data_IF_836809927093
#
_entry.id   IF_836809927093
#
_cell.length_a   1.000
_cell.length_b   1.000
_cell.length_c   1.000
_cell.angle_alpha   90.00
_cell.angle_beta   90.00
_cell.angle_gamma   90.00
#
_symmetry.space_group_name_H-M   'P 1'
#
loop_
_entity.id
_entity.type
_entity.pdbx_description
1 polymer ?
#
# COMPACT_ATOMS: atom_id res chain seq x y z
N UNK A 1 -36.77 41.48 -52.86
CA UNK A 1 -36.64 39.81 -52.39
C UNK A 1 -35.42 39.81 -51.58
N UNK A 2 -34.55 40.02 -51.58
CA UNK A 2 -33.24 39.24 -50.78
C UNK A 2 -33.13 39.69 -49.28
N UNK A 3 -33.51 40.65 -49.24
CA UNK A 3 -33.62 41.50 -47.57
C UNK A 3 -34.67 40.57 -46.60
N UNK A 4 -35.47 40.15 -47.33
CA UNK A 4 -36.59 39.20 -46.61
C UNK A 4 -36.15 37.56 -46.36
N UNK A 5 -35.57 37.35 -47.01
CA UNK A 5 -35.55 35.98 -47.16
C UNK A 5 -33.82 36.14 -46.25
N UNK A 6 -32.89 36.44 -46.01
CA UNK A 6 -32.01 36.95 -45.16
C UNK A 6 -32.40 37.00 -43.37
N UNK A 7 -33.87 37.58 -43.23
CA UNK A 7 -33.71 37.77 -42.47
C UNK A 7 -34.54 36.67 -41.58
N UNK A 8 -35.29 35.28 -42.47
CA UNK A 8 -35.84 34.42 -42.52
C UNK A 8 -34.88 33.47 -42.00
N UNK A 9 -33.60 33.19 -42.24
CA UNK A 9 -33.12 32.67 -42.68
C UNK A 9 -32.14 32.86 -40.98
N UNK A 10 -32.17 34.50 -40.68
CA UNK A 10 -31.62 34.27 -39.10
C UNK A 10 -32.56 33.95 -38.46
N UNK A 11 -33.68 33.94 -38.25
CA UNK A 11 -34.93 33.87 -37.18
C UNK A 11 -34.84 32.37 -36.96
N UNK A 12 -34.65 31.53 -38.52
CA UNK A 12 -34.85 29.73 -38.42
C UNK A 12 -33.33 29.59 -37.70
N UNK A 13 -32.11 30.10 -37.70
CA UNK A 13 -30.75 29.63 -37.32
C UNK A 13 -31.37 29.99 -35.56
N UNK A 14 -31.95 31.08 -35.12
CA UNK A 14 -32.21 31.37 -33.92
C UNK A 14 -32.88 30.70 -33.18
N UNK A 15 -33.83 30.17 -33.95
CA UNK A 15 -35.00 29.23 -33.13
C UNK A 15 -34.64 27.79 -33.17
N UNK A 16 -33.33 27.20 -34.49
CA UNK A 16 -32.89 25.65 -33.82
C UNK A 16 -31.62 26.28 -32.97
N UNK A 17 -30.87 27.09 -32.80
CA UNK A 17 -29.87 27.25 -31.91
C UNK A 17 -30.80 27.33 -30.48
N UNK A 18 -31.70 27.79 -30.01
CA UNK A 18 -32.82 27.49 -28.94
C UNK A 18 -33.02 26.63 -28.67
N UNK A 19 -33.76 25.31 -30.06
CA UNK A 19 -34.26 24.24 -29.55
C UNK A 19 -33.05 23.39 -29.14
N UNK A 20 -31.63 23.39 -29.78
CA UNK A 20 -30.49 22.65 -29.19
C UNK A 20 -30.18 23.41 -27.70
N UNK A 21 -30.01 24.26 -27.30
CA UNK A 21 -29.59 24.63 -26.11
C UNK A 21 -30.82 23.97 -24.92
N UNK A 22 -32.00 23.83 -25.55
CA UNK A 22 -33.06 23.54 -24.74
C UNK A 22 -32.88 21.51 -24.53
N UNK A 23 -32.89 21.11 -25.65
CA UNK A 23 -32.28 19.82 -25.88
C UNK A 23 -31.19 19.15 -25.16
N UNK A 24 -30.00 20.32 -25.07
CA UNK A 24 -28.59 20.11 -24.10
C UNK A 24 -29.25 20.75 -22.41
N UNK A 25 -30.13 21.27 -22.57
CA UNK A 25 -30.29 21.30 -20.49
C UNK A 25 -30.93 20.32 -20.60
N UNK A 26 -32.04 19.68 -20.95
CA UNK A 26 -32.89 18.77 -20.93
C UNK A 26 -31.89 17.00 -20.58
N UNK A 27 -30.92 17.33 -21.52
CA UNK A 27 -29.97 16.05 -21.40
C UNK A 27 -29.01 16.70 -20.05
N UNK A 28 -28.67 17.70 -20.07
CA UNK A 28 -28.16 18.18 -18.60
C UNK A 28 -27.99 17.59 -17.39
N UNK A 29 -30.19 18.10 -17.48
CA UNK A 29 -30.66 17.44 -16.21
C UNK A 29 -30.94 16.50 -15.46
N UNK A 30 -31.48 15.91 -17.19
CA UNK A 30 -31.41 13.73 -17.25
C UNK A 30 -30.12 13.08 -16.47
N UNK A 31 -28.75 13.69 -16.70
CA UNK A 31 -27.75 13.34 -16.23
C UNK A 31 -27.61 13.61 -15.07
N UNK A 32 -27.40 15.10 -14.71
CA UNK A 32 -27.33 15.54 -13.25
C UNK A 32 -28.40 14.75 -12.28
N UNK A 33 -29.63 14.02 -13.00
CA UNK A 33 -30.51 13.87 -11.69
C UNK A 33 -30.47 12.44 -11.98
N UNK A 34 -29.79 11.50 -12.56
CA UNK A 34 -29.28 10.42 -12.83
C UNK A 34 -28.07 10.30 -12.13
N UNK A 35 -27.21 10.87 -11.99
CA UNK A 35 -26.45 10.93 -11.04
C UNK A 35 -26.54 11.22 -9.82
N UNK A 36 -27.49 12.31 -9.27
CA UNK A 36 -28.14 12.64 -7.80
C UNK A 36 -28.79 10.84 -7.40
N UNK A 37 -29.69 10.37 -8.62
CA UNK A 37 -30.41 9.30 -8.15
C UNK A 37 -29.12 8.03 -7.79
N UNK A 38 -28.43 8.32 -8.20
CA UNK A 38 -26.95 7.08 -8.27
C UNK A 38 -26.23 7.49 -6.69
N UNK A 39 -25.86 8.70 -6.62
CA UNK A 39 -25.74 9.20 -5.37
C UNK A 39 -26.44 8.83 -4.05
N UNK A 40 -27.79 8.89 -4.56
CA UNK A 40 -29.34 8.94 -3.14
C UNK A 40 -29.34 7.17 -3.17
N UNK A 41 -29.40 6.50 -4.34
CA UNK A 41 -29.41 4.84 -4.05
C UNK A 41 -28.16 4.22 -3.61
N UNK A 42 -26.99 4.92 -3.62
CA UNK A 42 -26.03 4.60 -2.99
C UNK A 42 -25.98 4.78 -1.37
N UNK A 43 -26.83 5.67 -1.17
CA UNK A 43 -26.79 6.20 0.04
C UNK A 43 -28.52 5.46 0.75
N UNK A 44 -29.46 4.93 -0.04
CA UNK A 44 -30.18 4.54 0.65
C UNK A 44 -30.11 3.51 1.00
N UNK A 45 -29.53 2.46 0.08
CA UNK A 45 -28.89 0.87 0.12
C UNK A 45 -27.67 0.80 0.91
N UNK A 46 -27.11 1.78 1.75
CA UNK A 46 -25.95 1.72 2.67
C UNK A 46 -26.43 1.45 3.97
N UNK A 47 -26.28 0.31 4.16
CA UNK A 47 -26.70 -0.54 5.88
C UNK A 47 -26.34 1.07 6.96
N UNK A 48 -25.88 2.02 6.14
CA UNK A 48 -25.32 3.24 7.11
C UNK A 48 -26.14 3.84 8.19
N UNK A 49 -27.70 3.54 7.87
CA UNK A 49 -28.73 3.95 8.53
C UNK A 49 -28.81 3.21 9.62
N UNK A 50 -27.84 3.09 10.93
CA UNK A 50 -27.53 2.04 11.81
C UNK A 50 -26.18 1.69 12.52
N UNK A 51 -25.52 2.31 11.30
CA UNK A 51 -23.74 2.06 12.11
C UNK A 51 -23.10 3.33 13.10
N UNK A 52 -22.87 2.91 14.18
CA UNK A 52 -22.25 3.73 15.02
C UNK A 52 -21.58 4.71 14.40
N UNK A 53 -20.04 3.90 13.65
CA UNK A 53 -18.74 3.94 13.68
C UNK A 53 -18.38 4.25 12.24
N UNK A 54 -17.72 5.49 12.20
CA UNK A 54 -16.92 5.87 10.33
C UNK A 54 -15.61 5.88 10.66
N UNK A 55 -15.38 4.43 9.88
CA UNK A 55 -13.43 4.40 9.74
C UNK A 55 -13.20 4.67 8.36
N UNK A 56 -12.13 5.18 8.01
CA UNK A 56 -11.50 5.95 6.83
C UNK A 56 -10.01 5.33 6.93
N UNK A 57 -9.73 4.85 5.25
CA UNK A 57 -8.50 4.19 5.28
C UNK A 57 -8.35 5.06 3.88
N UNK A 58 -7.15 5.66 4.54
CA UNK A 58 -6.12 6.50 3.32
C UNK A 58 -4.54 6.53 3.47
N UNK A 59 -4.28 6.78 2.29
CA UNK A 59 -2.32 6.53 2.16
C UNK A 59 -2.71 7.17 0.52
N UNK A 60 -1.61 7.29 0.20
CA UNK A 60 -1.10 7.68 -1.15
C UNK A 60 -1.14 6.59 -2.17
N UNK A 61 -1.82 7.46 -3.60
CA UNK A 61 -1.75 7.02 -4.59
C UNK A 61 -1.17 5.58 -5.38
N UNK A 62 0.34 5.51 -5.03
CA UNK A 62 0.64 4.72 -5.40
C UNK A 62 0.50 3.59 -4.71
N UNK A 63 -0.02 3.74 -3.82
CA UNK A 63 -0.35 2.30 -2.65
C UNK A 63 -1.94 1.84 -3.01
N UNK A 64 -2.67 2.03 -4.11
CA UNK A 64 -3.86 2.38 -3.90
C UNK A 64 -4.38 0.50 -4.07
N UNK A 65 -3.13 -0.34 -4.74
CA UNK A 65 -3.58 -1.78 -5.19
C UNK A 65 -3.72 -2.33 -3.35
N UNK A 66 -2.73 -2.04 -2.70
CA UNK A 66 -2.47 -2.93 -1.55
C UNK A 66 -3.53 -1.93 -0.43
N UNK A 67 -4.29 -0.82 -0.57
CA UNK A 67 -5.20 -0.11 0.49
C UNK A 67 -6.33 -0.52 -0.14
N UNK A 68 -6.65 -0.91 -1.22
CA UNK A 68 -7.83 -1.99 -1.83
C UNK A 68 -8.38 -3.19 -1.24
N UNK A 69 -7.10 -4.05 -1.28
CA UNK A 69 -7.11 -5.23 -0.49
C UNK A 69 -6.95 -5.03 0.97
N UNK A 70 -6.29 -4.00 1.60
CA UNK A 70 -6.64 -3.52 2.84
C UNK A 70 -8.26 -3.19 3.78
N UNK A 71 -8.71 -2.69 2.64
CA UNK A 71 -10.18 -2.00 2.68
C UNK A 71 -10.68 -3.46 2.87
N UNK A 72 -10.65 -4.06 1.64
CA UNK A 72 -11.61 -5.37 1.65
C UNK A 72 -11.47 -6.07 3.43
N UNK A 73 -10.44 -6.23 4.01
CA UNK A 73 -10.20 -6.68 4.87
C UNK A 73 -10.95 -6.04 6.06
N UNK A 74 -10.75 -5.12 5.75
CA UNK A 74 -11.22 -4.44 7.11
C UNK A 74 -12.84 -4.53 6.67
N UNK A 75 -13.22 -3.90 5.68
CA UNK A 75 -15.00 -3.49 5.81
C UNK A 75 -15.51 -5.33 5.86
N UNK A 76 -14.72 -6.77 5.76
CA UNK A 76 -15.41 -7.57 6.09
C UNK A 76 -15.65 -8.07 7.45
N UNK A 77 -15.50 -7.10 8.41
CA UNK A 77 -15.69 -6.80 9.92
C UNK A 77 -16.65 -5.76 10.32
N UNK A 78 -17.48 -4.65 9.51
CA UNK A 78 -18.30 -3.75 9.36
C UNK A 78 -18.98 -4.18 10.17
N UNK A 79 -20.04 -5.40 10.03
CA UNK A 79 -21.39 -5.86 10.61
C UNK A 79 -20.66 -6.31 12.20
N UNK A 80 -19.03 -6.87 12.67
CA UNK A 80 -19.29 -7.50 13.64
C UNK A 80 -19.18 -6.05 14.53
N UNK A 81 -18.42 -5.12 14.01
CA UNK A 81 -18.24 -3.69 15.03
C UNK A 81 -19.39 -2.68 14.76
N UNK A 82 -20.14 -2.98 14.01
CA UNK A 82 -21.30 -2.02 13.88
C UNK A 82 -20.63 -0.44 13.20
N UNK A 83 -19.43 -0.71 12.17
CA UNK A 83 -19.01 0.32 11.56
C UNK A 83 -19.25 0.51 10.17
N UNK A 84 -18.91 1.43 9.81
CA UNK A 84 -18.77 1.85 7.64
C UNK A 84 -17.39 1.72 8.33
N UNK A 85 -16.71 0.88 6.67
CA UNK A 85 -15.16 1.41 6.35
C UNK A 85 -15.08 2.01 4.90
N UNK A 86 -14.83 3.15 4.53
CA UNK A 86 -14.71 4.08 3.64
C UNK A 86 -13.04 3.92 3.31
N UNK A 87 -12.82 3.98 1.63
CA UNK A 87 -11.31 3.75 1.07
C UNK A 87 -11.27 5.40 0.84
N UNK A 88 -10.41 6.72 1.31
CA UNK A 88 -9.98 7.52 0.59
C UNK A 88 -8.31 7.68 0.02
N UNK A 89 -8.40 7.62 -1.25
CA UNK A 89 -6.94 7.65 -1.65
C UNK A 89 -7.16 8.37 -2.74
N UNK A 90 -6.07 9.79 -3.17
CA UNK A 90 -6.02 10.92 -4.01
C UNK A 90 -6.16 10.61 -4.97
N UNK A 91 -6.63 11.46 -6.17
CA UNK A 91 -6.45 11.23 -7.26
C UNK A 91 -5.36 11.53 -7.95
N UNK A 92 -4.31 10.72 -8.55
CA UNK A 92 -2.86 11.02 -9.34
C UNK A 92 -2.77 12.33 -10.28
N UNK A 93 -4.38 12.56 -10.79
CA UNK A 93 -4.43 13.77 -11.63
C UNK A 93 -4.65 15.41 -10.35
N UNK A 94 -4.99 14.99 -9.56
CA UNK A 94 -5.51 16.27 -8.51
C UNK A 94 -4.03 16.91 -7.61
N UNK A 95 -2.75 16.57 -8.52
CA UNK A 95 -1.56 16.85 -7.63
C UNK A 95 -1.08 16.31 -6.54
N UNK A 96 -0.15 16.28 -5.65
CA UNK A 96 0.60 16.05 -4.70
C UNK A 96 0.02 16.15 -3.60
N UNK A 97 -0.81 15.34 -3.28
CA UNK A 97 -1.55 15.59 -2.14
C UNK A 97 -1.23 15.14 -0.89
N UNK A 98 -0.48 15.61 0.02
CA UNK A 98 0.08 15.33 1.27
C UNK A 98 -0.32 13.92 2.10
N UNK A 99 -0.45 13.20 2.58
CA UNK A 99 -0.97 12.32 3.98
C UNK A 99 -1.60 13.29 5.13
N UNK A 100 -0.44 14.04 5.26
CA UNK A 100 -0.97 15.18 6.15
C UNK A 100 -2.57 15.54 5.93
N UNK A 101 -2.54 16.22 4.70
CA UNK A 101 -4.04 17.06 4.34
C UNK A 101 -5.11 15.75 4.08
N UNK A 102 -4.80 14.19 3.75
CA UNK A 102 -5.76 12.96 3.59
C UNK A 102 -6.13 13.23 5.21
N UNK A 103 -5.43 13.08 6.21
CA UNK A 103 -5.73 12.95 7.39
C UNK A 103 -6.46 13.74 8.03
N UNK A 104 -6.18 15.32 7.55
CA UNK A 104 -6.86 16.23 8.01
C UNK A 104 -8.28 16.33 7.82
N UNK A 105 -8.74 15.88 6.15
CA UNK A 105 -9.82 15.57 5.50
C UNK A 105 -10.18 14.38 5.99
N UNK A 106 -9.89 13.24 6.63
CA UNK A 106 -10.50 12.46 7.78
C UNK A 106 -11.13 12.92 9.00
N UNK A 107 -10.43 13.91 9.23
CA UNK A 107 -10.96 14.62 10.83
C UNK A 107 -12.06 15.51 10.21
N UNK A 108 -12.01 16.03 8.95
CA UNK A 108 -13.02 17.05 9.01
C UNK A 108 -14.29 16.43 8.68
N UNK A 109 -14.29 15.26 8.05
CA UNK A 109 -15.41 14.56 7.45
C UNK A 109 -16.24 13.29 8.76
N UNK A 110 -15.44 13.95 10.20
CA UNK A 110 -15.72 13.45 11.45
C UNK A 110 -15.38 11.42 11.51
N UNK A 111 -14.62 11.46 11.04
CA UNK A 111 -14.19 9.83 11.40
C UNK A 111 -14.08 9.30 12.67
N UNK A 112 -14.18 8.15 12.82
CA UNK A 112 -14.29 7.64 14.51
C UNK A 112 -13.07 6.76 14.22
N UNK A 113 -12.33 6.31 13.46
CA UNK A 113 -10.84 5.55 13.29
C UNK A 113 -10.71 6.21 11.96
N UNK A 114 -8.57 6.14 12.01
CA UNK A 114 -8.37 6.29 10.64
C UNK A 114 -7.16 4.87 10.36
N UNK A 115 -7.47 4.56 9.68
CA UNK A 115 -5.96 3.40 8.86
C UNK A 115 -5.34 4.36 8.21
N UNK A 116 -4.14 4.35 8.57
CA UNK A 116 -3.18 4.95 7.29
C UNK A 116 -2.04 4.01 6.98
N UNK A 117 -1.85 4.47 5.31
CA UNK A 117 -0.59 4.06 5.04
C UNK A 117 0.42 4.44 5.29
N UNK A 118 1.35 4.47 5.77
CA UNK A 118 2.88 5.20 5.86
C UNK A 118 3.91 4.54 4.61
N UNK A 119 4.05 5.56 4.18
CA UNK A 119 4.89 5.36 3.27
C UNK A 119 6.70 5.46 3.11
N UNK A 120 7.15 6.33 4.35
CA UNK A 120 8.04 6.83 4.83
C UNK A 120 8.26 6.48 6.30
N UNK A 121 9.15 5.98 7.12
CA UNK A 121 9.68 6.15 8.16
C UNK A 121 10.46 7.63 8.82
N UNK A 122 10.36 8.01 8.14
CA UNK A 122 10.63 9.71 8.08
C UNK A 122 9.26 10.38 8.28
N UNK A 123 7.75 10.22 8.13
CA UNK A 123 6.65 11.05 8.14
C UNK A 123 6.39 11.12 9.10
N UNK A 124 5.97 12.19 9.35
CA UNK A 124 5.43 12.94 10.42
C UNK A 124 4.31 13.38 10.47
N UNK A 125 2.94 13.14 11.45
CA UNK A 125 1.74 12.95 11.12
C UNK A 125 1.04 14.02 12.50
N UNK A 126 0.47 15.24 12.22
CA UNK A 126 -0.59 16.30 13.54
C UNK A 126 -1.39 15.63 13.41
N UNK A 127 -2.35 15.52 14.39
CA UNK A 127 -3.62 14.82 14.58
C UNK A 127 -4.09 15.99 15.21
N UNK A 128 -5.37 16.67 14.32
CA UNK A 128 -6.23 17.38 14.70
C UNK A 128 -7.30 17.70 16.00
N UNK A 129 -7.34 17.88 17.36
CA UNK A 129 -7.56 18.08 17.91
C UNK A 129 -8.48 18.94 17.81
N UNK A 130 -10.12 18.00 17.59
CA UNK A 130 -11.07 18.72 17.53
C UNK A 130 -11.84 19.70 18.81
N UNK A 131 -12.24 20.63 19.25
CA UNK A 131 -12.37 21.36 20.36
C UNK A 131 -13.33 20.39 21.29
N UNK A 132 -12.92 20.04 22.11
CA UNK A 132 -12.62 19.28 22.95
C UNK A 132 -13.33 17.87 23.20
N UNK A 133 -13.46 17.43 21.52
CA UNK A 133 -13.49 15.98 21.47
C UNK A 133 -11.77 15.32 21.26
N UNK A 134 -12.28 14.17 21.85
CA UNK A 134 -10.30 12.99 22.24
C UNK A 134 -10.51 13.39 20.10
N UNK A 135 -8.84 13.31 20.48
CA UNK A 135 -8.00 13.24 19.27
C UNK A 135 -8.58 11.44 18.67
N UNK A 136 -8.92 11.47 17.22
CA UNK A 136 -9.31 9.85 16.11
C UNK A 136 -8.03 9.70 16.28
N UNK A 137 -8.56 8.26 17.19
CA UNK A 137 -7.29 7.09 16.94
C UNK A 137 -6.68 6.77 15.71
N UNK A 138 -5.76 6.74 15.46
CA UNK A 138 -5.22 6.69 14.39
C UNK A 138 -3.91 5.37 14.36
N UNK A 139 -4.71 4.22 13.53
CA UNK A 139 -3.77 2.46 13.11
C UNK A 139 -2.96 3.13 11.63
N UNK A 140 -1.40 3.00 12.02
CA UNK A 140 -0.82 2.65 10.71
C UNK A 140 -0.52 1.69 10.38
N UNK A 141 0.33 1.47 8.82
CA UNK A 141 0.86 0.37 8.22
C UNK A 141 1.69 0.96 7.56
N UNK A 142 1.96 0.15 6.25
CA UNK A 142 3.22 0.24 5.41
C UNK A 142 4.98 0.34 6.50
N UNK A 143 5.16 1.56 6.73
CA UNK A 143 6.56 1.61 7.38
C UNK A 143 6.31 2.52 8.69
N UNK A 144 6.69 2.19 9.11
CA UNK A 144 6.72 2.13 10.86
C UNK A 144 7.40 3.81 10.82
N UNK A 145 7.11 4.65 11.65
CA UNK A 145 7.49 5.85 12.20
C UNK A 145 7.38 5.94 13.81
N UNK A 146 8.65 6.58 13.99
CA UNK A 146 8.38 6.62 15.23
C UNK A 146 7.89 8.16 15.88
N UNK A 147 7.99 8.96 14.51
CA UNK A 147 7.40 10.71 14.84
C UNK A 147 5.89 10.56 14.82
N UNK A 148 5.06 9.49 14.74
CA UNK A 148 3.52 9.42 14.35
C UNK A 148 3.23 9.05 15.61
N UNK A 149 2.18 9.67 16.07
CA UNK A 149 1.32 9.58 17.47
C UNK A 149 0.13 8.26 17.19
N UNK A 150 0.52 7.23 16.48
CA UNK A 150 -0.66 6.31 16.35
C UNK A 150 -0.75 5.37 17.58
N UNK A 151 -1.87 5.06 17.55
CA UNK A 151 -2.65 3.78 18.44
C UNK A 151 -1.64 2.33 18.69
N UNK A 152 -1.79 2.44 17.27
CA UNK A 152 -1.42 1.09 17.26
C UNK A 152 -0.41 1.16 15.91
N UNK A 153 0.64 0.07 15.19
CA UNK A 153 1.06 -0.21 14.01
C UNK A 153 0.84 -1.16 13.67
N UNK A 154 0.64 -1.78 12.28
CA UNK A 154 -0.21 -2.96 12.10
C UNK A 154 1.21 -3.58 11.00
N UNK A 155 1.87 -4.17 10.70
CA UNK A 155 2.88 -3.98 9.86
C UNK A 155 4.06 -4.87 10.38
N UNK A 156 4.93 -5.07 9.33
CA UNK A 156 6.82 -5.57 9.41
C UNK A 156 7.17 -5.16 10.91
N UNK A 157 7.61 -6.42 11.40
CA UNK A 157 8.32 -6.21 12.36
C UNK A 157 9.91 -6.54 11.87
N UNK A 158 10.71 -5.65 11.20
CA UNK A 158 11.84 -5.81 10.62
C UNK A 158 13.07 -6.65 11.19
N UNK A 159 12.84 -6.89 12.27
CA UNK A 159 13.60 -7.60 13.39
C UNK A 159 13.70 -8.89 12.97
N UNK A 160 12.58 -9.48 13.53
CA UNK A 160 12.10 -10.68 13.12
C UNK A 160 12.01 -11.09 11.51
N UNK A 161 11.68 -10.09 10.73
CA UNK A 161 12.16 -10.52 9.37
C UNK A 161 13.34 -10.69 9.01
N UNK A 162 13.80 -9.89 9.40
CA UNK A 162 15.35 -10.40 8.85
C UNK A 162 16.18 -11.60 9.36
N UNK A 163 15.58 -11.34 10.61
CA UNK A 163 15.84 -13.32 11.37
C UNK A 163 15.57 -14.32 10.17
N UNK A 164 14.30 -14.19 9.98
CA UNK A 164 13.49 -15.09 9.14
C UNK A 164 14.11 -15.36 8.05
N UNK A 165 15.10 -14.11 7.12
CA UNK A 165 14.94 -14.34 5.87
C UNK A 165 16.61 -14.81 5.94
N UNK A 166 17.32 -14.63 7.18
CA UNK A 166 18.79 -14.74 7.52
C UNK A 166 18.69 -16.73 7.39
N UNK A 167 17.40 -16.96 8.26
CA UNK A 167 17.47 -18.42 8.68
C UNK A 167 17.27 -19.09 6.83
N UNK A 168 16.20 -18.36 6.60
CA UNK A 168 16.10 -19.15 4.97
C UNK A 168 17.48 -18.87 3.95
N UNK A 169 17.84 -18.25 3.89
CA UNK A 169 19.25 -17.92 3.02
C UNK A 169 20.13 -19.02 3.71
N UNK A 170 20.23 -19.12 4.99
CA UNK A 170 21.29 -20.18 5.98
C UNK A 170 21.07 -21.76 5.26
N UNK A 171 20.01 -21.84 5.20
CA UNK A 171 19.66 -23.43 4.67
C UNK A 171 19.81 -23.29 3.05
N UNK A 172 19.92 -21.97 2.04
CA UNK A 172 19.70 -22.50 0.85
C UNK A 172 21.32 -22.38 0.67
N UNK A 173 22.30 -21.72 1.89
CA UNK A 173 23.90 -21.72 1.36
C UNK A 173 24.29 -22.80 1.26
N UNK A 174 25.48 -23.15 -0.01
CA UNK A 174 26.17 -24.40 -0.22
C UNK A 174 27.84 -23.67 0.33
N UNK A 175 28.50 -24.97 0.34
CA UNK A 175 29.70 -24.35 0.65
C UNK A 175 30.79 -23.67 -0.33
N UNK A 176 31.55 -22.75 -0.35
CA UNK A 176 31.61 -21.82 -1.23
C UNK A 176 30.77 -20.63 -1.59
N UNK A 177 30.15 -20.97 -1.29
CA UNK A 177 28.95 -19.44 -1.87
C UNK A 177 28.83 -18.40 -0.62
N UNK A 178 28.59 -17.18 -1.70
CA UNK A 178 28.38 -15.91 -1.02
C UNK A 178 26.81 -15.05 -1.29
N UNK A 179 27.19 -14.56 0.08
CA UNK A 179 25.13 -13.88 -0.10
C UNK A 179 25.45 -12.28 0.01
N UNK A 180 24.80 -11.51 -0.69
CA UNK A 180 25.06 -10.57 -0.93
C UNK A 180 23.53 -10.00 -0.71
N UNK A 181 23.22 -8.71 0.17
CA UNK A 181 21.85 -8.10 0.65
C UNK A 181 22.16 -7.00 -0.48
N UNK A 182 21.10 -6.91 -0.90
CA UNK A 182 20.76 -5.43 -1.85
C UNK A 182 19.50 -4.55 -1.56
N UNK A 183 20.39 -3.53 -1.39
CA UNK A 183 19.21 -2.05 -0.91
C UNK A 183 20.27 -0.95 -1.55
N UNK A 184 19.40 -0.37 -2.06
CA UNK A 184 19.83 1.23 -3.16
C UNK A 184 19.38 1.92 -2.03
N UNK A 185 18.36 1.90 -0.87
CA UNK A 185 17.68 2.82 0.41
C UNK A 185 18.15 2.30 1.54
N UNK A 186 18.29 3.46 2.26
CA UNK A 186 19.36 3.55 3.96
C UNK A 186 18.03 4.14 4.63
N UNK A 187 16.54 3.77 4.47
CA UNK A 187 15.60 3.76 5.73
C UNK A 187 16.27 3.73 7.12
N UNK A 188 15.61 3.60 8.28
CA UNK A 188 15.57 3.24 9.11
C UNK A 188 15.54 1.66 9.27
N UNK A 189 14.19 1.52 8.89
CA UNK A 189 13.71 0.19 8.59
C UNK A 189 14.55 -0.87 7.95
N UNK A 190 14.93 -0.30 6.80
CA UNK A 190 16.04 -1.27 5.84
C UNK A 190 17.11 -1.44 6.86
N UNK A 191 18.22 -0.25 7.16
CA UNK A 191 19.14 -1.01 8.46
C UNK A 191 18.67 -1.61 9.70
N UNK A 192 17.59 -1.76 10.52
CA UNK A 192 17.21 -2.53 11.29
C UNK A 192 17.35 -4.08 10.47
N UNK A 193 16.70 -4.30 9.08
CA UNK A 193 16.71 -5.17 8.41
C UNK A 193 17.80 -6.21 8.34
N UNK A 194 18.80 -5.06 7.67
CA UNK A 194 20.02 -5.31 7.53
C UNK A 194 20.97 -6.47 8.45
N UNK A 195 21.29 -4.88 9.36
CA UNK A 195 21.39 -5.33 11.35
C UNK A 195 20.80 -6.60 11.43
N UNK A 196 19.81 -6.98 11.58
CA UNK A 196 19.36 -8.59 12.18
C UNK A 196 19.35 -9.24 11.05
N UNK A 197 19.51 -9.55 10.04
CA UNK A 197 20.40 -10.33 9.11
C UNK A 197 21.19 -10.77 9.20
N UNK A 198 22.44 -9.64 9.73
CA UNK A 198 24.16 -9.73 9.60
C UNK A 198 24.38 -10.73 10.90
N UNK A 199 23.51 -10.10 12.01
CA UNK A 199 23.71 -10.87 13.39
C UNK A 199 23.28 -12.25 13.06
N UNK A 200 22.12 -12.53 12.51
CA UNK A 200 21.84 -14.09 12.47
C UNK A 200 22.80 -14.78 11.82
N UNK A 201 23.25 -14.38 10.97
CA UNK A 201 24.29 -14.80 10.30
C UNK A 201 25.61 -15.08 11.09
N UNK A 202 26.13 -14.13 11.84
CA UNK A 202 27.08 -14.39 12.58
C UNK A 202 26.65 -15.31 13.90
N UNK A 203 25.35 -15.21 14.85
CA UNK A 203 25.36 -16.16 15.44
C UNK A 203 24.89 -17.95 15.02
N UNK A 204 24.27 -18.10 13.57
CA UNK A 204 23.88 -19.29 13.13
C UNK A 204 25.44 -20.07 12.76
N UNK A 205 25.99 -19.56 11.67
CA UNK A 205 26.84 -20.27 10.36
C UNK A 205 28.28 -19.26 10.69
N UNK A 206 28.27 -18.19 10.73
CA UNK A 206 29.66 -17.56 10.73
C UNK A 206 29.58 -16.70 9.29
N UNK A 207 28.81 -16.84 8.41
CA UNK A 207 28.30 -16.52 7.11
C UNK A 207 28.56 -14.75 6.98
N UNK A 208 29.38 -15.06 6.39
CA UNK A 208 30.09 -13.41 5.74
C UNK A 208 28.80 -13.04 4.80
N UNK A 209 28.14 -11.99 4.75
CA UNK A 209 27.35 -10.95 3.73
C UNK A 209 27.68 -9.47 3.29
N UNK A 210 27.69 -9.63 2.18
CA UNK A 210 27.94 -7.78 1.87
C UNK A 210 27.09 -7.19 1.38
N UNK A 211 26.52 -5.84 1.74
CA UNK A 211 25.51 -5.01 1.06
C UNK A 211 26.15 -4.47 0.01
N UNK A 212 25.28 -4.65 -1.24
CA UNK A 212 25.63 -3.87 -2.12
C UNK A 212 23.95 -2.52 -2.87
N UNK A 213 24.24 -1.82 -3.84
CA UNK A 213 23.92 -0.68 -4.02
C UNK A 213 22.77 -1.84 -5.45
N UNK A 214 23.29 -2.39 -5.74
CA UNK A 214 23.11 -3.04 -6.74
C UNK A 214 23.42 -3.99 -7.68
N UNK A 215 22.96 -5.12 -8.49
CA UNK A 215 24.22 -6.57 -8.87
C UNK A 215 25.35 -5.70 -10.07
N UNK A 216 25.16 -4.74 -10.57
CA UNK A 216 26.12 -4.46 -11.22
C UNK A 216 27.07 -3.64 -10.57
N UNK A 217 27.20 -2.83 -9.37
CA UNK A 217 28.16 -2.01 -8.57
C UNK A 217 28.97 -3.53 -8.30
N UNK A 218 28.38 -4.84 -8.21
CA UNK A 218 29.52 -5.82 -7.76
C UNK A 218 29.99 -6.42 -8.00
N UNK A 219 31.20 -6.68 -8.22
CA UNK A 219 32.10 -7.67 -8.00
C UNK A 219 32.58 -8.61 -9.01
N UNK A 220 33.19 -9.33 -9.55
CA UNK A 220 33.49 -10.34 -10.20
C UNK A 220 33.09 -11.66 -9.53
N UNK A 221 31.72 -11.54 -9.64
CA UNK A 221 30.79 -12.79 -8.75
C UNK A 221 31.62 -14.07 -9.48
N UNK A 222 32.30 -14.64 -8.62
CA UNK A 222 33.39 -16.03 -9.20
C UNK A 222 33.06 -17.25 -8.65
N UNK A 223 31.79 -17.51 -8.06
CA UNK A 223 31.56 -18.62 -7.43
C UNK A 223 30.07 -18.45 -7.95
N UNK A 224 29.50 -20.50 -8.31
CA UNK A 224 28.10 -20.33 -8.49
C UNK A 224 27.72 -20.52 -7.28
N UNK A 225 26.50 -20.44 -6.88
CA UNK A 225 25.95 -20.62 -5.55
C UNK A 225 25.55 -19.65 -4.97
N UNK A 226 25.42 -18.28 -5.37
CA UNK A 226 25.57 -17.15 -4.77
C UNK A 226 24.11 -16.79 -4.43
N UNK A 227 23.45 -16.39 -3.28
CA UNK A 227 22.31 -15.97 -2.30
C UNK A 227 22.20 -14.10 -2.49
N UNK A 228 21.36 -13.95 -3.08
CA UNK A 228 20.63 -12.58 -3.30
C UNK A 228 19.87 -11.80 -2.53
N UNK A 229 19.63 -11.13 -1.62
CA UNK A 229 18.66 -10.59 -0.88
C UNK A 229 18.41 -9.35 -1.53
N UNK A 230 16.95 -9.46 -1.77
CA UNK A 230 15.93 -8.25 -1.76
C UNK A 230 15.50 -7.77 -1.23
N UNK A 231 15.55 -6.24 -0.46
CA UNK A 231 14.90 -5.82 1.06
C UNK A 231 13.24 -5.43 0.15
N UNK A 232 13.20 -5.01 -0.54
CA UNK A 232 11.99 -3.70 -0.86
C UNK A 232 11.58 -4.56 -2.58
N UNK A 233 10.44 -4.40 -2.79
CA UNK A 233 9.57 -5.02 -3.63
C UNK A 233 10.25 -4.61 -4.83
N UNK A 234 11.08 -3.01 -5.44
CA UNK A 234 11.60 -2.46 -6.27
C UNK A 234 13.13 -3.32 -6.55
N UNK A 235 13.67 -3.29 -5.23
CA UNK A 235 14.93 -3.70 -5.15
C UNK A 235 14.94 -5.15 -5.89
N UNK A 236 13.85 -6.02 -5.60
CA UNK A 236 13.47 -7.45 -5.58
C UNK A 236 13.33 -7.98 -7.24
N UNK A 237 12.45 -6.64 -7.89
CA UNK A 237 12.22 -6.53 -9.32
C UNK A 237 13.46 -6.39 -10.14
N UNK A 238 13.79 -5.51 -9.96
CA UNK A 238 15.20 -4.98 -10.26
C UNK A 238 16.35 -5.51 -10.81
N UNK A 239 16.41 -6.37 -9.27
CA UNK A 239 17.38 -7.27 -9.07
C UNK A 239 17.09 -8.93 -9.60
N UNK A 240 15.74 -9.33 -9.92
CA UNK A 240 15.49 -10.24 -10.54
C UNK A 240 15.48 -9.76 -12.52
N UNK A 241 15.69 -8.94 -12.66
CA UNK A 241 16.22 -8.33 -14.02
C UNK A 241 17.22 -8.61 -14.53
N UNK A 242 17.93 -7.93 -13.64
CA UNK A 242 19.68 -8.36 -13.48
C UNK A 242 20.58 -9.30 -13.49
N UNK A 243 20.18 -10.03 -13.10
CA UNK A 243 20.16 -11.58 -12.51
C UNK A 243 20.40 -12.18 -13.61
N UNK A 244 18.62 -11.98 -14.59
CA UNK A 244 18.26 -12.82 -15.40
C UNK A 244 19.34 -12.68 -16.59
N UNK A 245 19.54 -11.36 -17.04
CA UNK A 245 20.38 -10.86 -17.40
C UNK A 245 22.01 -11.74 -17.71
N UNK A 246 22.52 -11.16 -16.53
CA UNK A 246 23.56 -11.39 -16.55
C UNK A 246 24.62 -13.03 -15.62
N UNK A 247 23.35 -13.89 -15.28
CA UNK A 247 24.06 -15.03 -15.08
C UNK A 247 22.84 -16.19 -15.65
N UNK A 248 23.10 -17.44 -15.35
CA UNK A 248 22.19 -18.38 -15.44
C UNK A 248 21.68 -18.62 -14.42
N UNK A 249 20.05 -19.17 -14.44
CA UNK A 249 19.26 -19.27 -13.40
C UNK A 249 19.48 -20.19 -12.55
N UNK A 250 20.25 -21.00 -13.02
CA UNK A 250 20.91 -22.44 -11.59
C UNK A 250 22.05 -22.25 -11.13
N UNK A 251 22.69 -20.55 -11.19
CA UNK A 251 23.64 -20.29 -10.50
C UNK A 251 23.64 -19.06 -9.57
N UNK A 252 22.55 -18.96 -9.18
CA UNK A 252 21.82 -18.10 -7.89
C UNK A 252 20.83 -18.44 -7.35
N UNK A 253 20.04 -18.07 -6.20
CA UNK A 253 18.84 -17.77 -5.56
C UNK A 253 18.95 -16.53 -5.45
N UNK A 254 17.64 -15.81 -5.67
CA UNK A 254 17.29 -14.66 -5.17
C UNK A 254 16.26 -14.79 -4.24
N UNK A 255 16.30 -14.23 -2.73
CA UNK A 255 14.93 -14.31 -1.89
C UNK A 255 14.66 -12.51 -2.20
N UNK A 256 13.55 -12.35 -2.35
CA UNK A 256 12.88 -11.25 -2.19
C UNK A 256 11.95 -10.58 -1.82
N UNK A 257 11.30 -9.61 -1.33
CA UNK A 257 10.29 -9.09 -0.99
C UNK A 257 9.30 -8.14 -1.72
N UNK A 258 8.03 -8.34 -1.75
CA UNK A 258 6.88 -8.40 -2.77
C UNK A 258 5.74 -9.33 -2.64
N UNK A 259 4.41 -8.55 -3.43
CA UNK A 259 3.86 -9.88 -3.22
C UNK A 259 3.16 -9.68 -5.15
N UNK A 260 3.40 -8.31 -5.62
CA UNK A 260 2.92 -8.08 -6.82
C UNK A 260 2.92 -8.90 -8.32
N UNK A 261 2.17 -8.99 -8.87
CA UNK A 261 1.85 -9.59 -10.14
C UNK A 261 3.32 -9.81 -11.04
N UNK A 262 4.38 -8.51 -10.77
CA UNK A 262 5.37 -8.35 -11.43
C UNK A 262 6.56 -9.41 -11.00
N UNK A 263 6.47 -9.33 -9.41
CA UNK A 263 7.12 -10.61 -8.58
C UNK A 263 7.10 -11.79 -9.00
N UNK A 264 5.74 -12.04 -8.67
CA UNK A 264 5.16 -13.44 -8.72
C UNK A 264 5.41 -14.04 -10.70
N UNK A 265 5.08 -12.86 -11.44
CA UNK A 265 5.71 -13.30 -13.04
C UNK A 265 7.55 -13.93 -12.47
N UNK A 266 8.06 -13.18 -12.23
CA UNK A 266 9.38 -13.34 -12.74
C UNK A 266 10.23 -14.90 -11.25
N UNK A 267 8.84 -15.30 -10.41
CA UNK A 267 8.96 -16.13 -9.89
C UNK A 267 8.53 -17.16 -10.39
N UNK A 268 7.04 -17.23 -11.21
CA UNK A 268 7.21 -18.50 -11.86
C UNK A 268 8.18 -18.56 -13.45
N UNK A 269 9.14 -17.43 -13.97
CA UNK A 269 10.80 -17.75 -14.36
C UNK A 269 11.25 -18.45 -13.68
N UNK A 270 11.48 -18.43 -13.11
CA UNK A 270 12.40 -18.86 -11.66
C UNK A 270 13.11 -18.02 -11.43
N UNK A 271 13.27 -16.85 -11.94
CA UNK A 271 13.99 -15.51 -11.44
C UNK A 271 14.45 -15.22 -10.24
N UNK A 272 13.33 -15.23 -9.80
CA UNK A 272 13.42 -15.55 -7.73
C UNK A 272 12.66 -16.93 -7.61
N UNK A 273 13.75 -17.08 -6.16
CA UNK A 273 13.70 -18.59 -5.68
C UNK A 273 12.52 -18.40 -4.99
N UNK A 274 12.71 -17.44 -3.80
CA UNK A 274 11.88 -16.99 -2.94
C UNK A 274 10.95 -15.53 -2.93
N UNK A 275 9.88 -15.46 -2.03
CA UNK A 275 9.08 -14.26 -2.04
C UNK A 275 9.07 -13.99 -0.25
N UNK A 276 9.12 -13.29 0.37
CA UNK A 276 8.19 -13.01 1.24
C UNK A 276 7.31 -11.83 1.18
N UNK A 277 5.86 -12.01 1.75
CA UNK A 277 4.62 -11.02 1.67
C UNK A 277 3.92 -10.93 2.38
N UNK A 278 3.22 -9.96 2.81
CA UNK A 278 2.27 -9.61 4.06
C UNK A 278 1.09 -9.85 2.91
N UNK A 279 -0.05 -10.04 3.23
CA UNK A 279 -1.33 -10.19 3.20
C UNK A 279 -1.97 -9.07 3.54
N UNK A 280 -2.16 -7.92 2.99
CA UNK A 280 -2.95 -7.11 2.91
C UNK A 280 -4.27 -6.62 3.49
N UNK A 281 -5.22 -8.07 3.05
CA UNK A 281 -6.58 -8.18 3.61
C UNK A 281 -6.40 -8.39 5.13
N UNK A 282 -5.51 -9.63 5.68
CA UNK A 282 -5.19 -10.00 6.70
C UNK A 282 -4.67 -8.64 7.83
N UNK A 283 -4.09 -7.61 7.16
CA UNK A 283 -3.50 -6.41 7.94
C UNK A 283 -4.72 -5.24 8.18
N UNK A 284 -5.48 -5.32 7.18
CA UNK A 284 -6.93 -4.99 7.50
C UNK A 284 -7.72 -4.99 8.49
N UNK A 285 -7.95 -6.63 8.75
CA UNK A 285 -8.67 -7.13 9.69
C UNK A 285 -8.41 -6.81 11.39
N UNK A 286 -6.73 -7.09 10.93
CA UNK A 286 -5.95 -6.62 12.36
C UNK A 286 -5.81 -4.95 12.59
N UNK A 287 -5.85 -4.27 11.61
CA UNK A 287 -6.08 -2.86 12.10
C UNK A 287 -7.46 -2.66 12.81
N UNK A 288 -8.71 -2.92 12.26
CA UNK A 288 -9.58 -2.75 12.55
C UNK A 288 -9.93 -3.20 14.04
N UNK A 289 -9.32 -4.62 14.29
CA UNK A 289 -9.46 -5.03 15.65
C UNK A 289 -8.67 -4.31 16.73
N UNK A 290 -7.33 -3.77 16.28
CA UNK A 290 -6.86 -2.81 17.05
C UNK A 290 -7.17 -1.70 17.89
N UNK A 291 -7.48 -1.20 16.34
CA UNK A 291 -8.66 0.00 16.10
C UNK A 291 -9.99 0.05 17.45
N UNK A 292 -10.92 -1.04 17.51
CA UNK A 292 -11.93 -1.20 17.98
C UNK A 292 -11.41 -1.95 19.41
N UNK A 293 -10.15 -2.23 19.43
CA UNK A 293 -9.94 -2.95 20.87
C UNK A 293 -9.29 -1.26 21.46
N UNK A 294 -8.85 -0.72 21.05
CA UNK A 294 -8.82 0.95 21.52
C UNK A 294 -9.71 1.45 21.97
N UNK A 295 -10.96 1.60 21.16
CA UNK A 295 -12.08 2.40 21.60
C UNK A 295 -12.64 1.21 22.79
N UNK A 296 -12.77 -0.22 22.56
CA UNK A 296 -13.35 -0.13 24.02
C UNK A 296 -12.98 -0.15 25.03
N UNK A 297 -11.53 -0.35 25.21
CA UNK A 297 -10.28 -0.87 26.58
C UNK A 297 -9.96 0.35 27.00
N UNK A 298 -9.67 1.64 26.16
CA UNK A 298 -8.50 2.37 26.20
C UNK A 298 -7.16 2.23 26.08
N UNK A 299 -7.07 1.17 25.25
CA UNK A 299 -5.62 0.77 25.08
C UNK A 299 -5.45 -0.35 23.70
N UNK A 300 -4.72 -0.42 23.10
CA UNK A 300 -4.09 -1.02 21.75
C UNK A 300 -3.07 -2.06 21.84
N UNK A 301 -2.73 -3.50 21.68
CA UNK A 301 -1.47 -3.37 21.33
C UNK A 301 -0.13 -2.28 20.12
N UNK A 302 0.71 -1.84 20.92
CA UNK A 302 1.29 -0.45 20.12
C UNK A 302 1.91 -1.19 18.99
N UNK A 303 2.19 -2.31 18.82
CA UNK A 303 2.80 -2.79 17.55
C UNK A 303 1.98 -4.35 17.39
N UNK A 304 2.01 -4.58 16.08
CA UNK A 304 1.01 -5.91 15.96
C UNK A 304 1.67 -6.52 14.51
N UNK A 305 2.45 -7.51 14.53
CA UNK A 305 2.90 -8.35 13.36
C UNK A 305 2.23 -9.07 12.89
N UNK A 306 1.38 -9.00 11.75
CA UNK A 306 0.83 -10.11 10.54
C UNK A 306 1.79 -11.35 10.14
N UNK A 307 1.67 -12.33 10.20
CA UNK A 307 2.48 -13.62 8.96
C UNK A 307 2.80 -13.04 7.99
N UNK A 308 4.41 -13.36 7.90
CA UNK A 308 4.75 -13.36 6.56
C UNK A 308 4.88 -14.33 5.73
N UNK A 309 3.98 -14.37 4.74
CA UNK A 309 3.70 -15.41 3.51
C UNK A 309 4.93 -15.59 3.01
N UNK A 310 5.67 -16.80 3.16
CA UNK A 310 6.77 -17.44 2.15
C UNK A 310 5.97 -17.87 1.10
N UNK A 311 6.69 -17.98 -0.13
CA UNK A 311 5.88 -18.41 -1.38
C UNK A 311 7.50 -18.78 -2.72
N UNK A 312 7.36 -20.26 -2.65
CA UNK A 312 9.09 -20.94 -3.21
C UNK A 312 8.28 -21.08 -4.56
N UNK A 313 9.41 -21.05 -5.65
CA UNK A 313 9.05 -20.61 -6.80
C UNK A 313 9.02 -22.14 -6.73
N UNK A 314 8.39 -23.41 -7.75
CA UNK A 314 8.10 -24.69 -7.99
C UNK A 314 9.13 -25.29 -8.79
N UNK A 315 9.54 -25.82 -8.63
CA UNK A 315 10.70 -26.40 -9.12
C UNK A 315 10.80 -27.79 -10.09
#
# INVERSE_FOLDING_TARGET
MEKTTARLIKWVLIIFTFIALLIFMILFYSTFMKSRAKLKTVSEDNPADGCLYHIIITGTYENQSFLTELYNGAASLEKSYNATVDLHVPDSQAGTTSLQNLIDYCSFLNADGIIAYIDSPDETLTLLQRNDNPVIPLITTGQFSANIQQVSYVGVNYWEMGKRIADEASTLLQPNGNVYIISDSFSTNTANLITSIQRTFQDTADIQSLVIENIHSAIPISSTNNIFIALTEEDTIMSAQQLSELFPIDTYKLLGFGGNEVCQLYMQKGYIYELFSLDPERIGKMAMQELFEYRNKGYANSYVTPEVKITKAEQ
#
